data_IF_940184215207
#
_entry.id   IF_940184215207
#
_cell.length_a   1.000
_cell.length_b   1.000
_cell.length_c   1.000
_cell.angle_alpha   90.00
_cell.angle_beta   90.00
_cell.angle_gamma   90.00
#
_symmetry.space_group_name_H-M   'P 1'
#
loop_
_entity.id
_entity.type
_entity.pdbx_description
1 polymer ?
#
# COMPACT_ATOMS: atom_id res chain seq x y z
N UNK A 1 25.25 -4.83 -0.87
CA UNK A 1 23.91 -4.87 -1.85
C UNK A 1 23.02 -5.58 -0.53
N UNK A 2 21.96 -5.19 -0.87
CA UNK A 2 20.57 -5.22 0.11
C UNK A 2 20.00 -6.36 -0.08
N UNK A 3 19.41 -7.55 0.74
CA UNK A 3 18.62 -8.02 1.08
C UNK A 3 17.21 -7.25 0.54
N UNK A 4 16.37 -8.24 -0.05
CA UNK A 4 15.03 -8.09 -0.03
C UNK A 4 14.18 -7.76 1.56
N UNK A 5 13.14 -6.88 1.93
CA UNK A 5 13.02 -6.73 3.03
C UNK A 5 12.11 -7.46 3.41
N UNK A 6 12.06 -8.25 4.71
CA UNK A 6 11.49 -9.48 4.99
C UNK A 6 10.15 -8.93 6.24
N UNK A 7 10.78 -7.59 6.65
CA UNK A 7 9.49 -7.47 7.71
C UNK A 7 8.91 -5.73 7.26
N UNK A 8 8.11 -5.30 8.06
CA UNK A 8 7.95 -4.04 7.99
C UNK A 8 8.95 -3.20 8.10
N UNK A 9 9.71 -3.42 9.71
CA UNK A 9 10.79 -2.50 9.95
C UNK A 9 12.10 -2.56 8.70
N UNK A 10 11.86 -3.98 8.19
CA UNK A 10 12.96 -4.11 6.67
C UNK A 10 12.53 -3.20 6.04
N UNK A 11 11.11 -2.55 5.29
CA UNK A 11 10.86 -2.25 4.27
C UNK A 11 10.92 -0.71 4.80
N UNK A 12 10.73 -0.02 5.96
CA UNK A 12 10.70 1.30 6.83
C UNK A 12 12.48 1.56 5.80
N UNK A 13 13.60 0.86 6.60
CA UNK A 13 14.57 1.18 6.59
C UNK A 13 15.11 0.97 5.81
N UNK A 14 14.70 0.11 4.45
CA UNK A 14 15.14 0.00 3.22
C UNK A 14 14.61 1.76 2.37
N UNK A 15 13.43 1.97 2.62
CA UNK A 15 12.37 3.33 1.99
C UNK A 15 13.77 4.70 2.56
N UNK A 16 13.87 4.06 3.86
CA UNK A 16 15.18 5.32 4.10
C UNK A 16 16.20 5.40 4.11
N UNK A 17 16.85 4.44 2.86
CA UNK A 17 17.79 4.52 2.35
C UNK A 17 17.90 5.04 1.01
N UNK A 18 16.82 4.40 0.38
CA UNK A 18 16.34 5.13 -1.20
C UNK A 18 16.17 6.82 -0.55
N UNK A 19 15.27 7.48 0.37
CA UNK A 19 15.26 8.36 0.30
C UNK A 19 16.90 9.63 0.80
N UNK A 20 17.38 8.63 1.50
CA UNK A 20 18.66 9.37 1.43
C UNK A 20 19.43 9.82 0.33
N UNK A 21 19.49 8.23 -0.37
CA UNK A 21 20.21 8.66 -1.80
C UNK A 21 19.52 9.71 -2.73
N UNK A 22 17.82 9.93 -2.42
CA UNK A 22 17.46 10.66 -3.44
C UNK A 22 17.57 12.07 -2.76
N UNK A 23 17.71 12.27 -1.87
CA UNK A 23 17.94 13.66 -0.96
C UNK A 23 19.41 14.60 -1.79
N UNK A 24 20.09 13.44 -2.13
CA UNK A 24 21.23 14.13 -2.52
C UNK A 24 20.85 14.33 -4.05
N UNK A 25 20.32 14.01 -4.61
CA UNK A 25 20.02 14.57 -5.83
C UNK A 25 18.86 15.74 -5.92
N UNK A 26 17.64 15.28 -5.10
CA UNK A 26 16.95 16.83 -4.90
C UNK A 26 16.28 17.48 -3.69
N UNK A 27 16.60 18.90 -3.77
CA UNK A 27 16.58 19.48 -1.93
C UNK A 27 14.89 19.03 -1.48
N UNK A 28 14.79 18.75 -0.72
CA UNK A 28 14.19 18.47 0.21
C UNK A 28 13.79 17.10 0.36
N UNK A 29 14.03 16.56 -0.35
CA UNK A 29 13.73 14.78 -0.63
C UNK A 29 11.92 14.54 0.03
N UNK A 30 11.89 13.29 0.45
CA UNK A 30 11.07 12.86 1.43
C UNK A 30 10.83 12.13 2.33
N UNK A 31 9.98 12.04 3.08
CA UNK A 31 10.00 11.10 4.37
C UNK A 31 8.91 9.90 4.35
N UNK A 32 8.85 9.03 4.96
CA UNK A 32 7.89 8.38 5.36
C UNK A 32 7.13 8.81 6.37
N UNK A 33 5.85 9.07 6.24
CA UNK A 33 5.05 9.44 7.45
C UNK A 33 4.09 8.06 7.95
N UNK A 34 3.84 7.16 7.65
CA UNK A 34 4.00 6.02 8.04
C UNK A 34 3.12 4.96 7.58
N UNK A 35 3.08 3.66 8.01
CA UNK A 35 2.97 2.40 7.32
C UNK A 35 2.41 1.77 8.01
N UNK A 36 1.87 0.73 6.91
CA UNK A 36 1.23 -0.43 7.45
C UNK A 36 0.57 -1.45 7.12
N UNK A 37 -0.38 -2.37 7.01
CA UNK A 37 -0.34 -3.52 6.32
C UNK A 37 -2.06 -3.58 6.98
N UNK A 38 -2.43 -4.93 5.83
CA UNK A 38 -3.85 -5.64 6.02
C UNK A 38 -3.80 -6.62 5.81
N UNK A 39 -5.15 -7.73 5.95
CA UNK A 39 -4.83 -8.68 5.29
C UNK A 39 -6.60 -9.00 5.02
N UNK A 40 -7.05 -9.55 4.25
CA UNK A 40 -8.48 -9.64 3.65
C UNK A 40 -8.17 -11.14 3.64
N UNK A 41 -9.11 -11.48 4.44
CA UNK A 41 -9.24 -13.14 4.82
C UNK A 41 -10.61 -13.62 4.43
N UNK A 42 -10.52 -14.40 3.11
CA UNK A 42 -11.85 -15.01 2.89
C UNK A 42 -13.08 -13.96 2.63
N UNK A 43 -12.67 -12.46 2.58
CA UNK A 43 -13.67 -11.49 2.23
C UNK A 43 -15.06 -12.25 1.23
N UNK A 44 -16.14 -12.19 1.03
CA UNK A 44 -17.30 -12.13 0.53
C UNK A 44 -16.70 -11.42 -0.36
N UNK A 45 -16.64 -10.16 -0.79
CA UNK A 45 -16.55 -9.40 -2.06
C UNK A 45 -15.38 -10.11 -2.61
N UNK A 46 -14.50 -10.44 -2.79
CA UNK A 46 -13.25 -10.81 -3.54
C UNK A 46 -13.07 -12.37 -3.36
N UNK A 47 -13.95 -13.11 -2.54
CA UNK A 47 -13.86 -14.76 -2.88
C UNK A 47 -14.91 -15.42 -3.07
N UNK A 48 -15.84 -14.78 -4.12
CA UNK A 48 -17.20 -15.36 -4.42
C UNK A 48 -17.83 -14.56 -5.67
N UNK A 49 -18.13 -15.05 -6.29
CA UNK A 49 -18.97 -14.30 -7.20
C UNK A 49 -18.73 -14.04 -8.69
N UNK A 50 -18.60 -13.68 -9.36
CA UNK A 50 -18.13 -13.82 -10.74
C UNK A 50 -18.51 -11.60 -11.34
N UNK A 51 -17.66 -11.29 -11.98
CA UNK A 51 -17.89 -10.19 -12.57
C UNK A 51 -16.65 -9.07 -11.74
N UNK A 52 -17.09 -7.68 -11.94
CA UNK A 52 -16.54 -7.19 -11.27
C UNK A 52 -16.81 -6.48 -9.80
N UNK A 53 -15.93 -6.65 -8.84
CA UNK A 53 -16.27 -7.14 -7.00
C UNK A 53 -14.65 -6.42 -6.46
N UNK A 54 -15.04 -5.73 -5.55
CA UNK A 54 -13.88 -4.62 -4.84
C UNK A 54 -14.18 -5.08 -3.39
N UNK A 55 -13.42 -5.24 -2.66
CA UNK A 55 -12.98 -4.49 -1.51
C UNK A 55 -12.37 -3.07 -0.98
N UNK A 56 -13.06 -2.51 0.08
CA UNK A 56 -13.19 -1.26 0.50
C UNK A 56 -12.16 -1.51 1.79
N UNK A 57 -10.84 -0.62 1.50
CA UNK A 57 -10.10 -0.73 3.58
C UNK A 57 -9.97 0.22 3.54
N UNK A 58 -10.75 1.34 4.30
CA UNK A 58 -10.12 2.30 5.08
C UNK A 58 -8.78 2.45 5.81
N UNK A 59 -7.59 3.28 5.63
CA UNK A 59 -6.32 3.29 6.09
C UNK A 59 -6.46 4.71 6.76
N UNK A 60 -6.11 4.37 8.14
CA UNK A 60 -6.26 6.07 9.41
C UNK A 60 -4.82 5.88 9.87
N UNK A 61 -4.33 7.29 8.84
CA UNK A 61 -2.95 7.18 10.19
C UNK A 61 -2.47 7.34 11.39
N UNK A 62 -1.87 6.81 11.86
CA UNK A 62 -1.71 7.10 13.62
C UNK A 62 -1.43 8.72 14.14
N UNK A 63 -1.59 9.48 13.05
CA UNK A 63 -1.54 10.82 13.64
C UNK A 63 -1.77 11.63 12.04
N UNK A 64 -2.44 12.77 12.27
CA UNK A 64 -2.49 13.65 10.84
C UNK A 64 -1.34 14.21 10.13
N UNK A 65 -0.83 14.15 9.80
CA UNK A 65 -0.14 14.41 8.51
C UNK A 65 0.25 15.72 8.17
N UNK A 66 1.57 16.01 7.90
CA UNK A 66 1.44 17.83 7.77
C UNK A 66 1.10 17.87 6.21
N UNK A 67 0.48 17.17 5.65
CA UNK A 67 0.38 17.34 4.18
C UNK A 67 -0.27 16.24 3.51
N UNK A 68 -0.97 16.37 1.96
CA UNK A 68 -1.18 14.96 1.90
C UNK A 68 -0.38 14.00 1.55
N UNK A 69 -0.09 12.84 1.48
CA UNK A 69 1.31 12.11 1.39
C UNK A 69 0.82 11.35 -0.08
N UNK A 70 1.50 10.82 -0.64
CA UNK A 70 1.46 9.50 -1.78
C UNK A 70 1.86 8.06 -0.93
N UNK A 71 0.94 7.29 -1.56
CA UNK A 71 0.66 6.40 -1.21
C UNK A 71 0.91 5.26 -1.56
N UNK A 72 2.18 4.35 -1.42
CA UNK A 72 2.78 3.30 -2.23
C UNK A 72 2.12 1.56 -1.88
N UNK A 73 1.42 1.21 -2.86
CA UNK A 73 0.98 0.06 -1.66
C UNK A 73 1.54 -1.40 -2.97
N UNK A 74 1.15 -2.52 -2.03
CA UNK A 74 2.20 -4.06 -2.35
C UNK A 74 1.38 -4.88 -2.36
N UNK A 75 1.55 -5.92 -2.69
CA UNK A 75 0.46 -6.77 -2.58
C UNK A 75 1.63 -7.67 -1.82
N UNK A 76 1.48 -8.28 -0.21
CA UNK A 76 2.51 -9.01 0.24
C UNK A 76 2.40 -10.24 0.60
N UNK A 77 1.24 -10.70 0.13
CA UNK A 77 0.88 -12.17 0.32
C UNK A 77 -0.50 -12.74 -0.72
N UNK A 78 -0.54 -13.56 -0.91
CA UNK A 78 -1.73 -13.96 -1.87
C UNK A 78 -2.01 -15.38 -2.06
N UNK A 79 -3.41 -15.68 -1.88
CA UNK A 79 -3.84 -17.01 -1.96
C UNK A 79 -4.81 -16.88 -3.21
N UNK A 80 -4.60 -17.70 -4.18
CA UNK A 80 -5.62 -17.49 -5.60
C UNK A 80 -5.87 -19.24 -6.35
N UNK A 81 -7.29 -19.32 -6.77
CA UNK A 81 -7.84 -20.41 -7.52
C UNK A 81 -7.51 -20.83 -8.45
N UNK A 82 -6.37 -21.84 -8.49
CA UNK A 82 -5.62 -22.38 -9.54
C UNK A 82 -6.36 -22.77 -10.53
N UNK A 83 -7.36 -22.69 -10.94
CA UNK A 83 -8.65 -23.41 -11.66
C UNK A 83 -8.92 -22.11 -12.78
N UNK A 84 -8.40 -20.85 -12.38
CA UNK A 84 -9.02 -19.88 -12.92
C UNK A 84 -8.19 -18.54 -13.16
N UNK A 85 -8.27 -17.83 -14.27
CA UNK A 85 -7.44 -16.49 -13.94
C UNK A 85 -6.93 -15.41 -13.34
N UNK A 86 -6.44 -15.76 -12.45
CA UNK A 86 -6.06 -14.91 -11.25
C UNK A 86 -6.02 -13.06 -11.92
N UNK A 87 -6.92 -11.87 -11.07
CA UNK A 87 -7.15 -10.56 -11.44
C UNK A 87 -6.96 -9.72 -10.42
N UNK A 88 -5.89 -9.55 -9.93
CA UNK A 88 -6.13 -8.30 -8.79
C UNK A 88 -6.02 -7.14 -9.72
N UNK A 89 -6.78 -6.22 -8.87
CA UNK A 89 -6.26 -4.22 -8.54
C UNK A 89 -5.96 -4.02 -7.84
N UNK A 90 -4.80 -3.13 -7.30
CA UNK A 90 -5.13 -2.44 -6.11
C UNK A 90 -5.08 -1.08 -6.62
N UNK A 91 -5.79 -0.01 -5.69
CA UNK A 91 -6.54 1.64 -6.14
C UNK A 91 -6.59 2.57 -4.67
N UNK A 92 -5.81 3.02 -4.55
CA UNK A 92 -5.59 3.99 -3.51
C UNK A 92 -6.49 5.42 -4.05
N UNK A 93 -7.77 5.78 -3.56
CA UNK A 93 -8.42 6.28 -3.61
C UNK A 93 -8.80 7.56 -2.40
N UNK A 94 -9.15 8.34 -2.41
CA UNK A 94 -9.64 9.84 -1.14
C UNK A 94 -8.57 9.70 -0.05
N UNK A 95 -7.58 10.44 -0.66
CA UNK A 95 -6.16 10.56 0.12
C UNK A 95 -6.28 11.37 0.46
N UNK A 96 -6.26 11.72 2.08
CA UNK A 96 -6.12 12.93 2.55
C UNK A 96 -4.87 13.10 3.81
N UNK A 97 -4.67 14.06 4.35
CA UNK A 97 -3.40 14.01 5.30
C UNK A 97 -4.19 12.76 6.58
N UNK A 98 -5.43 12.80 7.08
CA UNK A 98 -5.42 12.12 7.90
C UNK A 98 -5.69 10.38 7.31
N UNK A 99 -6.02 10.27 6.29
CA UNK A 99 -5.77 8.46 5.80
C UNK A 99 -5.98 8.32 4.27
N UNK A 100 -6.63 7.73 4.21
CA UNK A 100 -6.65 6.96 2.31
C UNK A 100 -8.05 5.86 2.59
N UNK A 101 -8.01 5.52 1.16
CA UNK A 101 -8.85 4.30 0.98
C UNK A 101 -8.46 3.32 0.18
N UNK A 102 -8.14 2.32 0.36
CA UNK A 102 -7.68 1.04 -0.71
C UNK A 102 -8.24 0.19 -1.01
N UNK A 103 -8.93 0.28 -2.29
CA UNK A 103 -9.25 -0.08 -3.12
C UNK A 103 -8.75 -1.90 -3.40
N UNK A 104 -9.24 -3.09 -3.40
CA UNK A 104 -9.17 -4.12 -4.25
C UNK A 104 -10.05 -4.88 -4.69
N UNK A 105 -9.52 -4.97 -6.25
CA UNK A 105 -10.84 -5.35 -6.98
C UNK A 105 -10.07 -6.47 -7.86
N UNK A 106 -11.54 -6.95 -8.31
CA UNK A 106 -11.33 -8.53 -9.22
C UNK A 106 -12.52 -8.65 -10.25
N UNK A 107 -12.19 -9.42 -11.00
CA UNK A 107 -13.66 -9.34 -11.87
C UNK A 107 -13.40 -10.79 -12.65
N UNK A 108 -14.33 -10.78 -13.58
CA UNK A 108 -14.77 -12.16 -14.23
C UNK A 108 -15.03 -13.22 -13.17
N UNK A 109 -13.94 -14.54 -12.95
CA UNK A 109 -14.48 -15.37 -11.98
C UNK A 109 -13.09 -15.94 -11.11
N UNK A 110 -12.13 -14.57 -11.64
CA UNK A 110 -11.35 -14.63 -10.07
C UNK A 110 -11.76 -14.91 -8.66
N UNK A 111 -11.18 -15.46 -7.88
CA UNK A 111 -11.54 -15.00 -6.63
C UNK A 111 -10.33 -15.18 -5.68
N UNK A 112 -10.33 -14.46 -4.53
CA UNK A 112 -9.10 -13.89 -4.02
C UNK A 112 -9.46 -14.44 -2.31
N UNK A 113 -9.24 -15.23 -1.90
CA UNK A 113 -9.71 -16.01 -0.94
C UNK A 113 -8.76 -15.54 0.49
N UNK A 114 -7.43 -15.00 -0.05
CA UNK A 114 -6.74 -14.48 0.96
C UNK A 114 -5.74 -13.42 0.13
N UNK A 115 -5.61 -12.15 0.85
CA UNK A 115 -4.91 -11.23 0.06
C UNK A 115 -4.49 -10.34 1.19
N UNK A 116 -3.06 -9.88 1.43
CA UNK A 116 -2.25 -9.30 2.23
C UNK A 116 -1.84 -7.94 1.23
N UNK A 117 -1.95 -6.91 1.71
CA UNK A 117 -1.94 -5.59 1.14
C UNK A 117 -0.89 -4.87 2.13
N UNK A 118 0.39 -4.36 1.96
CA UNK A 118 1.34 -3.41 2.64
C UNK A 118 1.30 -2.11 1.94
N UNK A 119 1.51 -1.20 2.97
CA UNK A 119 1.17 0.23 2.34
C UNK A 119 2.48 1.31 2.79
N UNK A 120 2.55 2.26 2.51
CA UNK A 120 4.25 3.47 2.86
C UNK A 120 3.24 4.59 1.71
N UNK A 121 3.25 5.57 3.36
CA UNK A 121 2.65 6.56 3.33
C UNK A 121 3.78 7.91 3.18
N UNK A 122 4.32 8.98 2.14
CA UNK A 122 5.33 9.38 2.28
C UNK A 122 4.86 11.07 1.77
N UNK A 123 5.68 11.48 2.27
CA UNK A 123 5.47 13.34 2.01
C UNK A 123 6.57 13.48 1.55
N UNK A 124 6.37 14.61 1.04
CA UNK A 124 7.91 15.75 0.89
C UNK A 124 8.39 16.17 2.10
N UNK A 125 9.84 16.18 1.86
CA UNK A 125 10.60 16.67 3.34
C UNK A 125 9.95 18.02 2.90
N UNK A 126 9.86 18.64 4.45
CA UNK A 126 9.73 19.94 4.63
C UNK A 126 10.78 20.83 5.06
N UNK A 127 12.01 20.38 4.57
CA UNK A 127 13.34 20.80 5.11
C UNK A 127 13.82 21.95 4.72
N UNK A 128 12.72 22.73 3.78
CA UNK A 128 13.16 24.05 3.32
C UNK A 128 12.31 24.95 4.14
N UNK A 129 11.58 24.45 4.91
CA UNK A 129 10.78 24.67 5.23
C UNK A 129 10.22 26.31 5.01
N UNK A 130 10.83 25.62 4.56
CA UNK A 130 10.61 26.16 4.93
C UNK A 130 10.87 26.40 5.09
#
# INVERSE_FOLDING_TARGET
>A
MSDKPKSMLDVIAWCQELEARLGKIEKGGFQIADVGEFVIDESRELNSGSGDRSYKQEVLFEKELSAQPKIFTSISGLNVESSVNTAIKLETVNVTSKGAEIHISTWKEATLPFVKVSWIAIIASDSTGH
#
